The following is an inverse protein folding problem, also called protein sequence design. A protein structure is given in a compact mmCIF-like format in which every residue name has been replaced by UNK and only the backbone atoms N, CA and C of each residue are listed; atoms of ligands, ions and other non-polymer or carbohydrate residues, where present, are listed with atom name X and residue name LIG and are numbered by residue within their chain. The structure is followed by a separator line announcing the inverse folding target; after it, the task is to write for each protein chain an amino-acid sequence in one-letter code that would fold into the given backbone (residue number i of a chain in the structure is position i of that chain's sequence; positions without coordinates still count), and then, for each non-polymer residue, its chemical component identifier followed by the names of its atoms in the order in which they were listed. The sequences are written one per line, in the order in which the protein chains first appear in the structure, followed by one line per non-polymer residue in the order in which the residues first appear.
data_IF_701250989563
#
_entry.id   IF_701250989563
#
_cell.length_a   1.000
_cell.length_b   1.000
_cell.length_c   1.000
_cell.angle_alpha   90.00
_cell.angle_beta   90.00
_cell.angle_gamma   90.00
#
_symmetry.space_group_name_H-M   'P 1'
#
loop_
_entity.id
_entity.type
_entity.pdbx_description
1 polymer ?
2 non-polymer ?
3 non-polymer ?
4 non-polymer ?
5 non-polymer ?
6 non-polymer ?
7 water ?
#
# COMPACT_ATOMS: atom_id res chain seq x y z
N UNK A 1 12.43 -10.82 2.59
CA UNK A 1 11.74 -9.53 2.36
C UNK A 1 10.96 -9.13 3.61
N UNK A 2 10.11 -8.15 3.46
CA UNK A 2 9.30 -7.65 4.61
C UNK A 2 8.51 -8.79 5.25
N UNK A 3 7.81 -9.64 4.48
CA UNK A 3 7.00 -10.73 5.08
C UNK A 3 7.91 -11.65 5.90
N UNK A 4 9.09 -11.99 5.41
CA UNK A 4 9.99 -12.88 6.16
C UNK A 4 10.41 -12.14 7.42
N UNK A 5 10.66 -10.83 7.32
CA UNK A 5 11.11 -10.07 8.52
C UNK A 5 10.05 -10.19 9.63
N UNK A 6 8.78 -10.13 9.26
CA UNK A 6 7.68 -10.27 10.26
C UNK A 6 7.83 -11.65 10.92
N UNK A 7 8.12 -12.70 10.13
CA UNK A 7 8.30 -14.06 10.67
C UNK A 7 9.54 -14.09 11.59
N UNK A 8 10.64 -13.48 11.15
CA UNK A 8 11.89 -13.46 11.94
C UNK A 8 11.57 -12.83 13.32
N UNK A 9 10.99 -11.64 13.29
CA UNK A 9 10.68 -10.90 14.57
C UNK A 9 9.69 -11.72 15.39
N UNK A 10 8.62 -12.20 14.79
CA UNK A 10 7.61 -12.96 15.54
C UNK A 10 8.24 -14.18 16.21
N UNK A 11 9.17 -14.84 15.56
CA UNK A 11 9.76 -16.08 16.09
C UNK A 11 10.44 -15.84 17.43
N UNK A 12 10.98 -14.64 17.61
CA UNK A 12 11.65 -14.31 18.89
C UNK A 12 11.19 -12.93 19.37
N UNK A 13 9.88 -12.79 19.48
CA UNK A 13 9.24 -11.46 19.61
C UNK A 13 9.79 -10.75 20.83
N UNK A 14 9.80 -11.43 21.98
CA UNK A 14 10.13 -10.67 23.20
C UNK A 14 11.58 -10.12 23.09
N UNK A 15 12.54 -10.85 22.51
CA UNK A 15 13.94 -10.41 22.43
C UNK A 15 14.08 -9.26 21.43
N UNK A 16 13.48 -9.40 20.25
CA UNK A 16 13.53 -8.31 19.25
C UNK A 16 12.84 -7.08 19.82
N UNK A 17 11.69 -7.28 20.46
CA UNK A 17 10.92 -6.13 21.02
C UNK A 17 11.78 -5.38 22.05
N UNK A 18 12.40 -6.11 22.97
CA UNK A 18 13.25 -5.48 24.00
C UNK A 18 14.46 -4.80 23.34
N UNK A 19 15.10 -5.47 22.37
CA UNK A 19 16.35 -4.94 21.77
C UNK A 19 16.04 -3.67 20.96
N UNK A 20 14.93 -3.67 20.22
CA UNK A 20 14.59 -2.51 19.38
C UNK A 20 14.09 -1.37 20.29
N UNK A 21 13.24 -1.68 21.26
CA UNK A 21 12.77 -0.61 22.18
C UNK A 21 13.97 0.03 22.91
N UNK A 22 14.93 -0.76 23.39
CA UNK A 22 16.14 -0.17 24.04
C UNK A 22 16.96 0.64 23.04
N UNK A 23 17.09 0.18 21.82
CA UNK A 23 17.80 0.93 20.76
C UNK A 23 17.14 2.29 20.56
N UNK A 24 15.81 2.32 20.56
CA UNK A 24 15.01 3.57 20.49
C UNK A 24 15.33 4.48 21.67
N UNK A 25 15.24 3.97 22.88
CA UNK A 25 15.50 4.86 24.06
C UNK A 25 16.98 5.28 24.05
N UNK A 26 17.89 4.44 23.56
CA UNK A 26 19.33 4.80 23.59
C UNK A 26 19.59 5.93 22.59
N UNK A 27 18.93 5.86 21.44
CA UNK A 27 19.20 6.85 20.38
C UNK A 27 18.52 8.16 20.76
N UNK A 28 17.36 8.08 21.41
CA UNK A 28 16.51 9.24 21.75
C UNK A 28 16.19 9.20 23.24
N UNK A 29 17.19 9.43 24.13
CA UNK A 29 16.99 9.22 25.56
C UNK A 29 15.93 10.13 26.18
N UNK A 30 15.63 11.28 25.58
CA UNK A 30 14.54 12.15 26.12
C UNK A 30 13.20 11.41 25.96
N UNK A 31 13.08 10.41 25.09
CA UNK A 31 11.79 9.68 24.90
C UNK A 31 11.51 8.81 26.13
N UNK A 32 12.49 8.55 26.97
CA UNK A 32 12.23 7.69 28.15
C UNK A 32 11.25 8.38 29.12
N UNK A 33 11.08 9.70 29.02
CA UNK A 33 10.18 10.48 29.90
C UNK A 33 8.73 9.97 29.79
N UNK A 34 8.35 9.38 28.65
CA UNK A 34 6.99 8.84 28.46
C UNK A 34 6.77 7.53 29.23
N UNK A 35 7.84 6.95 29.78
CA UNK A 35 7.82 5.62 30.42
C UNK A 35 8.37 5.76 31.85
N UNK A 36 7.56 6.33 32.73
CA UNK A 36 8.07 6.91 33.99
C UNK A 36 8.70 5.82 34.86
N UNK A 37 8.21 4.58 34.79
CA UNK A 37 8.76 3.45 35.59
C UNK A 37 10.06 2.90 35.03
N UNK A 38 10.53 3.34 33.86
CA UNK A 38 11.78 2.85 33.24
C UNK A 38 12.91 3.87 33.43
N UNK A 39 12.61 5.08 33.90
CA UNK A 39 13.62 6.15 34.14
C UNK A 39 14.57 5.65 35.22
N UNK A 40 15.88 5.83 35.00
CA UNK A 40 16.92 5.51 35.99
C UNK A 40 17.07 4.02 36.24
N UNK A 41 16.65 3.19 35.29
CA UNK A 41 16.76 1.74 35.45
C UNK A 41 17.70 1.22 34.39
N UNK A 42 18.58 0.32 34.79
CA UNK A 42 19.51 -0.32 33.83
C UNK A 42 18.71 -1.27 32.96
N UNK A 43 19.31 -1.71 31.88
CA UNK A 43 18.63 -2.68 31.00
C UNK A 43 18.27 -3.96 31.78
N UNK A 44 19.17 -4.50 32.62
CA UNK A 44 18.88 -5.76 33.33
C UNK A 44 17.80 -5.51 34.38
N UNK A 45 17.81 -4.34 35.05
CA UNK A 45 16.72 -4.01 36.02
C UNK A 45 15.42 -4.02 35.21
N UNK A 46 15.39 -3.40 34.02
CA UNK A 46 14.15 -3.37 33.18
C UNK A 46 13.68 -4.79 32.91
N UNK A 47 14.59 -5.68 32.54
CA UNK A 47 14.22 -7.07 32.22
C UNK A 47 13.68 -7.84 33.44
N UNK A 48 13.97 -7.39 34.67
CA UNK A 48 13.41 -8.00 35.90
C UNK A 48 11.97 -7.53 36.12
N UNK A 49 11.57 -6.45 35.46
CA UNK A 49 10.23 -5.84 35.67
C UNK A 49 9.24 -6.51 34.72
N UNK A 50 8.22 -7.14 35.28
CA UNK A 50 7.27 -7.93 34.47
C UNK A 50 6.72 -7.06 33.34
N UNK A 51 6.41 -5.80 33.63
CA UNK A 51 5.61 -4.98 32.69
C UNK A 51 6.53 -4.51 31.59
N UNK A 52 7.85 -4.48 31.83
CA UNK A 52 8.79 -4.10 30.75
C UNK A 52 8.70 -5.16 29.65
N UNK A 53 8.85 -6.43 29.99
CA UNK A 53 8.76 -7.48 28.95
C UNK A 53 7.33 -7.57 28.43
N UNK A 54 6.31 -7.44 29.30
CA UNK A 54 4.92 -7.64 28.84
C UNK A 54 4.56 -6.53 27.86
N UNK A 55 4.79 -5.28 28.30
CA UNK A 55 4.59 -4.02 27.52
C UNK A 55 5.17 -4.25 26.13
N UNK A 56 6.48 -4.40 26.14
CA UNK A 56 7.31 -4.35 24.92
C UNK A 56 6.79 -5.43 23.96
N UNK A 57 6.57 -6.64 24.46
CA UNK A 57 6.07 -7.73 23.62
C UNK A 57 4.74 -7.32 23.01
N UNK A 58 3.83 -6.70 23.77
CA UNK A 58 2.50 -6.41 23.22
C UNK A 58 2.59 -5.28 22.23
N UNK A 59 3.47 -4.31 22.42
CA UNK A 59 3.68 -3.24 21.42
C UNK A 59 4.11 -3.90 20.12
N UNK A 60 5.09 -4.77 20.16
CA UNK A 60 5.67 -5.35 18.92
C UNK A 60 4.72 -6.37 18.34
N UNK A 61 3.91 -7.03 19.15
CA UNK A 61 2.89 -7.94 18.59
C UNK A 61 1.94 -7.11 17.73
N UNK A 62 1.46 -5.97 18.23
CA UNK A 62 0.55 -5.11 17.47
C UNK A 62 1.31 -4.59 16.24
N UNK A 63 2.54 -4.16 16.39
CA UNK A 63 3.30 -3.62 15.24
C UNK A 63 3.32 -4.70 14.16
N UNK A 64 3.59 -5.94 14.52
CA UNK A 64 3.69 -7.06 13.54
C UNK A 64 2.32 -7.32 12.90
N UNK A 65 1.22 -7.17 13.61
CA UNK A 65 -0.16 -7.33 13.09
C UNK A 65 -0.41 -6.24 12.05
N UNK A 66 -0.03 -5.01 12.37
CA UNK A 66 -0.23 -3.84 11.46
C UNK A 66 0.66 -4.10 10.22
N UNK A 67 1.89 -4.55 10.43
CA UNK A 67 2.83 -4.82 9.31
C UNK A 67 2.23 -5.90 8.44
N UNK A 68 1.71 -6.96 9.00
CA UNK A 68 1.17 -8.12 8.26
C UNK A 68 -0.09 -7.72 7.48
N UNK A 69 -0.89 -6.79 7.99
CA UNK A 69 -2.14 -6.40 7.32
C UNK A 69 -1.88 -5.34 6.26
N UNK A 70 -0.66 -4.78 6.21
CA UNK A 70 -0.31 -3.79 5.18
C UNK A 70 -0.20 -4.49 3.80
N UNK A 71 -0.41 -3.68 2.76
CA UNK A 71 -0.19 -4.07 1.36
C UNK A 71 0.97 -3.19 0.89
N UNK A 72 2.05 -3.83 0.42
CA UNK A 72 3.26 -3.14 -0.09
C UNK A 72 3.66 -2.04 0.88
N UNK A 73 3.65 -2.38 2.17
CA UNK A 73 4.09 -1.50 3.29
C UNK A 73 3.17 -0.32 3.49
N UNK A 74 1.96 -0.38 2.95
CA UNK A 74 0.91 0.65 3.20
C UNK A 74 -0.05 0.09 4.26
N UNK A 75 -0.07 0.64 5.50
CA UNK A 75 -0.95 0.10 6.56
C UNK A 75 -2.41 0.49 6.34
N UNK A 76 -3.30 -0.28 6.93
CA UNK A 76 -4.73 0.07 7.01
C UNK A 76 -4.93 1.36 7.81
N UNK A 77 -5.74 2.27 7.30
CA UNK A 77 -6.20 3.47 8.04
C UNK A 77 -6.81 3.05 9.38
N UNK A 78 -7.52 1.93 9.42
CA UNK A 78 -8.14 1.44 10.69
C UNK A 78 -7.05 1.18 11.71
N UNK A 79 -5.91 0.63 11.31
CA UNK A 79 -4.82 0.33 12.24
C UNK A 79 -4.17 1.63 12.71
N UNK A 80 -3.96 2.59 11.84
CA UNK A 80 -3.47 3.93 12.27
C UNK A 80 -4.43 4.50 13.31
N UNK A 81 -5.74 4.38 13.06
CA UNK A 81 -6.71 5.00 13.98
C UNK A 81 -6.63 4.34 15.37
N UNK A 82 -6.51 3.02 15.42
CA UNK A 82 -6.31 2.31 16.70
C UNK A 82 -5.17 2.98 17.45
N UNK A 83 -4.04 3.24 16.79
CA UNK A 83 -2.83 3.76 17.45
C UNK A 83 -3.05 5.21 17.90
N UNK A 84 -3.76 5.99 17.10
CA UNK A 84 -4.05 7.39 17.49
C UNK A 84 -5.03 7.44 18.69
N UNK A 85 -6.02 6.54 18.79
CA UNK A 85 -7.11 6.69 19.79
C UNK A 85 -6.72 6.01 21.09
N UNK A 86 -5.66 5.20 21.12
CA UNK A 86 -5.15 4.63 22.40
C UNK A 86 -4.90 5.74 23.43
N UNK A 87 -5.47 5.59 24.64
CA UNK A 87 -5.29 6.57 25.74
C UNK A 87 -3.78 6.74 26.01
N UNK A 88 -3.03 5.63 25.92
CA UNK A 88 -1.57 5.66 26.19
C UNK A 88 -0.82 6.54 25.18
N UNK A 89 -1.43 6.85 24.04
CA UNK A 89 -0.74 7.62 22.97
C UNK A 89 -1.29 9.06 22.88
N UNK A 90 -2.09 9.50 23.86
CA UNK A 90 -2.87 10.77 23.78
C UNK A 90 -1.93 11.96 23.62
N UNK A 91 -0.75 11.95 24.23
CA UNK A 91 0.14 13.15 24.18
C UNK A 91 1.19 13.00 23.06
N UNK A 92 1.12 11.97 22.22
CA UNK A 92 2.21 11.77 21.22
C UNK A 92 1.96 12.56 19.96
N UNK A 93 3.05 12.74 19.22
CA UNK A 93 3.01 13.32 17.86
C UNK A 93 3.61 12.30 16.92
N UNK A 94 3.43 12.53 15.63
CA UNK A 94 3.97 11.58 14.61
C UNK A 94 5.51 11.52 14.73
N UNK A 95 6.19 12.58 15.21
CA UNK A 95 7.65 12.58 15.39
C UNK A 95 8.09 11.47 16.34
N UNK A 96 7.24 11.11 17.32
CA UNK A 96 7.60 10.06 18.31
C UNK A 96 7.70 8.74 17.54
N UNK A 97 6.71 8.52 16.68
CA UNK A 97 6.64 7.30 15.84
C UNK A 97 7.80 7.30 14.86
N UNK A 98 8.11 8.45 14.26
CA UNK A 98 9.23 8.47 13.29
C UNK A 98 10.52 8.05 14.02
N UNK A 99 10.77 8.59 15.21
CA UNK A 99 11.99 8.24 15.99
C UNK A 99 12.03 6.72 16.22
N UNK A 100 10.93 6.08 16.63
CA UNK A 100 10.93 4.62 16.85
C UNK A 100 11.34 3.92 15.54
N UNK A 101 10.77 4.35 14.42
CA UNK A 101 11.10 3.69 13.15
C UNK A 101 12.54 3.99 12.67
N UNK A 102 13.08 5.18 12.93
CA UNK A 102 14.49 5.46 12.59
C UNK A 102 15.37 4.50 13.40
N UNK A 103 15.11 4.37 14.69
CA UNK A 103 15.87 3.45 15.55
C UNK A 103 15.72 2.00 15.09
N UNK A 104 14.53 1.59 14.69
CA UNK A 104 14.27 0.18 14.26
C UNK A 104 15.06 -0.12 12.99
N UNK A 105 15.08 0.85 12.09
CA UNK A 105 15.79 0.61 10.80
C UNK A 105 17.30 0.60 11.08
N UNK A 106 17.79 1.49 11.96
CA UNK A 106 19.23 1.53 12.32
C UNK A 106 19.61 0.21 12.99
N UNK A 107 18.76 -0.36 13.86
CA UNK A 107 18.99 -1.67 14.48
C UNK A 107 19.09 -2.75 13.40
N UNK A 108 18.16 -2.78 12.46
CA UNK A 108 18.19 -3.80 11.39
C UNK A 108 19.47 -3.67 10.54
N UNK A 109 19.84 -2.45 10.17
CA UNK A 109 21.08 -2.26 9.36
C UNK A 109 22.33 -2.71 10.14
N UNK A 110 22.37 -2.53 11.48
CA UNK A 110 23.55 -2.85 12.32
C UNK A 110 23.56 -4.35 12.67
N UNK A 111 22.45 -5.08 12.46
CA UNK A 111 22.32 -6.48 12.96
C UNK A 111 23.21 -7.42 12.14
N UNK A 112 23.44 -8.66 12.55
CA UNK A 112 24.03 -9.63 11.58
C UNK A 112 23.31 -9.76 10.20
N UNK A 113 22.12 -9.22 10.02
CA UNK A 113 21.03 -9.98 9.37
C UNK A 113 20.37 -9.27 8.18
N UNK A 114 19.76 -10.09 7.33
CA UNK A 114 19.28 -9.70 6.00
C UNK A 114 17.83 -9.22 6.10
N UNK A 115 17.60 -8.33 7.05
CA UNK A 115 16.34 -7.56 7.11
C UNK A 115 16.18 -6.73 5.82
N UNK A 116 14.95 -6.52 5.42
CA UNK A 116 14.59 -5.61 4.32
C UNK A 116 14.42 -4.23 4.93
N UNK A 117 15.50 -3.61 5.36
CA UNK A 117 15.41 -2.36 6.15
C UNK A 117 14.82 -1.21 5.31
N UNK A 118 15.00 -1.17 3.98
CA UNK A 118 14.33 -0.14 3.16
C UNK A 118 12.79 -0.24 3.35
N UNK A 119 12.26 -1.46 3.38
CA UNK A 119 10.80 -1.70 3.50
C UNK A 119 10.31 -1.24 4.88
N UNK A 120 11.11 -1.45 5.94
CA UNK A 120 10.67 -1.01 7.27
C UNK A 120 10.70 0.52 7.32
N UNK A 121 11.64 1.17 6.63
CA UNK A 121 11.68 2.65 6.59
C UNK A 121 10.41 3.12 5.88
N UNK A 122 10.08 2.50 4.76
CA UNK A 122 8.90 2.88 3.96
C UNK A 122 7.64 2.69 4.79
N UNK A 123 7.51 1.52 5.41
CA UNK A 123 6.35 1.19 6.26
C UNK A 123 6.22 2.27 7.33
N UNK A 124 7.34 2.64 7.98
CA UNK A 124 7.32 3.71 8.97
C UNK A 124 6.83 5.03 8.41
N UNK A 125 7.31 5.45 7.23
CA UNK A 125 6.91 6.70 6.56
C UNK A 125 5.40 6.64 6.28
N UNK A 126 4.91 5.51 5.78
CA UNK A 126 3.47 5.36 5.42
C UNK A 126 2.64 5.37 6.70
N UNK A 127 3.17 4.78 7.77
CA UNK A 127 2.41 4.75 9.03
C UNK A 127 2.34 6.16 9.59
N UNK A 128 3.41 6.95 9.52
CA UNK A 128 3.39 8.39 9.93
C UNK A 128 2.31 9.16 9.14
N UNK A 129 2.29 8.98 7.82
CA UNK A 129 1.25 9.56 6.95
C UNK A 129 -0.15 9.24 7.54
N UNK A 130 -0.42 7.96 7.75
CA UNK A 130 -1.74 7.43 8.19
C UNK A 130 -2.08 7.99 9.58
N UNK A 131 -1.09 8.06 10.48
CA UNK A 131 -1.33 8.63 11.83
C UNK A 131 -1.72 10.11 11.72
N UNK A 132 -1.01 10.94 10.97
CA UNK A 132 -1.38 12.37 10.73
C UNK A 132 -2.85 12.44 10.29
N UNK A 133 -3.19 11.68 9.23
CA UNK A 133 -4.51 11.65 8.55
C UNK A 133 -5.62 11.27 9.54
N UNK A 134 -5.33 10.38 10.50
CA UNK A 134 -6.24 9.92 11.55
C UNK A 134 -6.22 10.91 12.73
N UNK A 135 -5.49 12.03 12.64
CA UNK A 135 -5.63 13.19 13.53
C UNK A 135 -4.49 13.38 14.53
N UNK A 136 -3.42 12.59 14.44
CA UNK A 136 -2.24 12.80 15.33
C UNK A 136 -1.51 14.08 14.87
N UNK A 137 -1.18 14.96 15.83
CA UNK A 137 -0.38 16.19 15.52
C UNK A 137 1.04 15.82 15.11
N UNK B 1 9.20 6.69 -13.45
CA UNK B 1 8.50 5.72 -12.56
C UNK B 1 7.01 5.75 -12.73
N UNK B 2 6.30 5.05 -11.87
CA UNK B 2 4.83 4.91 -11.93
C UNK B 2 4.15 6.31 -11.90
N UNK B 3 4.59 7.16 -10.98
CA UNK B 3 3.98 8.48 -10.77
C UNK B 3 4.14 9.28 -12.07
N UNK B 4 5.32 9.25 -12.68
CA UNK B 4 5.53 10.04 -13.92
C UNK B 4 4.74 9.38 -15.07
N UNK B 5 4.61 8.06 -15.07
CA UNK B 5 3.82 7.37 -16.14
C UNK B 5 2.40 7.92 -16.16
N UNK B 6 1.84 8.23 -14.99
CA UNK B 6 0.47 8.80 -14.92
C UNK B 6 0.46 10.12 -15.71
N UNK B 7 1.48 10.95 -15.55
CA UNK B 7 1.59 12.22 -16.30
C UNK B 7 1.81 11.90 -17.79
N UNK B 8 2.60 10.88 -18.12
CA UNK B 8 2.83 10.54 -19.56
C UNK B 8 1.49 10.19 -20.20
N UNK B 9 0.74 9.30 -19.57
CA UNK B 9 -0.58 8.88 -20.11
C UNK B 9 -1.51 10.10 -20.20
N UNK B 10 -1.60 10.91 -19.15
CA UNK B 10 -2.51 12.07 -19.12
C UNK B 10 -2.18 13.08 -20.22
N UNK B 11 -0.90 13.16 -20.59
CA UNK B 11 -0.39 14.07 -21.64
C UNK B 11 -0.81 13.70 -23.05
N UNK B 12 -1.29 12.47 -23.29
CA UNK B 12 -1.74 12.00 -24.61
C UNK B 12 -2.85 10.96 -24.38
N UNK B 13 -3.84 11.34 -23.57
CA UNK B 13 -4.72 10.34 -22.91
C UNK B 13 -5.59 9.65 -23.96
N UNK B 14 -6.20 10.40 -24.89
CA UNK B 14 -7.15 9.74 -25.84
C UNK B 14 -6.39 8.68 -26.65
N UNK B 15 -5.16 8.98 -27.06
CA UNK B 15 -4.37 8.05 -27.87
C UNK B 15 -3.98 6.82 -27.09
N UNK B 16 -3.46 7.01 -25.88
CA UNK B 16 -3.00 5.88 -25.05
C UNK B 16 -4.22 5.03 -24.69
N UNK B 17 -5.31 5.69 -24.32
CA UNK B 17 -6.52 4.98 -23.86
C UNK B 17 -7.12 4.12 -24.97
N UNK B 18 -7.17 4.66 -26.20
CA UNK B 18 -7.64 3.84 -27.34
C UNK B 18 -6.63 2.73 -27.66
N UNK B 19 -5.37 3.06 -27.66
CA UNK B 19 -4.36 2.04 -28.02
C UNK B 19 -4.35 0.90 -27.00
N UNK B 20 -4.48 1.21 -25.69
CA UNK B 20 -4.42 0.13 -24.67
C UNK B 20 -5.74 -0.64 -24.69
N UNK B 21 -6.86 0.06 -24.88
CA UNK B 21 -8.16 -0.64 -24.92
C UNK B 21 -8.21 -1.58 -26.12
N UNK B 22 -7.70 -1.13 -27.28
CA UNK B 22 -7.64 -2.02 -28.47
C UNK B 22 -6.71 -3.18 -28.22
N UNK B 23 -5.58 -2.97 -27.55
CA UNK B 23 -4.67 -4.08 -27.20
C UNK B 23 -5.42 -5.12 -26.35
N UNK B 24 -6.23 -4.63 -25.41
CA UNK B 24 -7.06 -5.52 -24.56
C UNK B 24 -8.06 -6.30 -25.43
N UNK B 25 -8.86 -5.61 -26.23
CA UNK B 25 -9.93 -6.29 -27.01
C UNK B 25 -9.31 -7.25 -28.03
N UNK B 26 -8.16 -6.90 -28.60
CA UNK B 26 -7.53 -7.81 -29.58
C UNK B 26 -6.88 -9.00 -28.89
N UNK B 27 -6.33 -8.81 -27.68
CA UNK B 27 -5.79 -9.97 -26.93
C UNK B 27 -6.91 -10.88 -26.44
N UNK B 28 -8.05 -10.31 -26.08
CA UNK B 28 -9.18 -11.04 -25.44
C UNK B 28 -10.48 -10.69 -26.12
N UNK B 29 -10.66 -11.16 -27.39
CA UNK B 29 -11.80 -10.74 -28.20
C UNK B 29 -13.15 -11.05 -27.56
N UNK B 30 -13.20 -12.10 -26.73
CA UNK B 30 -14.51 -12.48 -26.10
C UNK B 30 -14.94 -11.46 -25.02
N UNK B 31 -14.07 -10.55 -24.62
CA UNK B 31 -14.40 -9.45 -23.69
C UNK B 31 -15.31 -8.44 -24.37
N UNK B 32 -15.41 -8.48 -25.71
CA UNK B 32 -16.31 -7.55 -26.43
C UNK B 32 -17.77 -7.79 -26.03
N UNK B 33 -18.11 -8.97 -25.48
CA UNK B 33 -19.50 -9.30 -25.12
C UNK B 33 -20.02 -8.37 -24.01
N UNK B 34 -19.15 -7.72 -23.24
CA UNK B 34 -19.60 -6.77 -22.18
C UNK B 34 -19.98 -5.43 -22.80
N UNK B 35 -19.61 -5.18 -24.04
CA UNK B 35 -19.79 -3.87 -24.70
C UNK B 35 -20.89 -4.05 -25.74
N UNK B 36 -21.35 -2.93 -26.27
CA UNK B 36 -22.36 -2.86 -27.33
C UNK B 36 -21.66 -2.47 -28.63
N UNK B 37 -21.88 -3.27 -29.67
CA UNK B 37 -21.57 -2.90 -31.07
C UNK B 37 -20.07 -2.92 -31.36
N UNK B 38 -19.26 -3.65 -30.61
CA UNK B 38 -17.81 -3.70 -30.87
C UNK B 38 -17.47 -4.90 -31.76
N UNK B 39 -18.24 -5.98 -31.70
CA UNK B 39 -17.95 -7.19 -32.53
C UNK B 39 -17.96 -6.86 -34.04
N UNK B 40 -17.12 -7.53 -34.83
CA UNK B 40 -17.24 -7.42 -36.29
C UNK B 40 -16.55 -6.20 -36.85
N UNK B 41 -15.66 -5.59 -36.07
CA UNK B 41 -15.03 -4.28 -36.40
C UNK B 41 -13.52 -4.31 -36.25
N UNK B 42 -12.82 -3.73 -37.22
CA UNK B 42 -11.38 -3.46 -37.09
C UNK B 42 -11.11 -2.28 -36.17
N UNK B 43 -9.86 -2.12 -35.78
CA UNK B 43 -9.43 -1.00 -34.92
C UNK B 43 -9.92 0.32 -35.51
N UNK B 44 -9.69 0.57 -36.81
CA UNK B 44 -10.04 1.89 -37.34
C UNK B 44 -11.57 2.06 -37.36
N UNK B 45 -12.33 0.99 -37.59
CA UNK B 45 -13.82 1.08 -37.53
C UNK B 45 -14.25 1.44 -36.08
N UNK B 46 -13.67 0.79 -35.08
CA UNK B 46 -13.99 1.10 -33.68
C UNK B 46 -13.67 2.56 -33.39
N UNK B 47 -12.51 3.04 -33.80
CA UNK B 47 -12.06 4.41 -33.48
C UNK B 47 -12.99 5.43 -34.11
N UNK B 48 -13.70 5.08 -35.19
CA UNK B 48 -14.60 6.04 -35.86
C UNK B 48 -16.02 5.96 -35.32
N UNK B 49 -16.28 5.07 -34.34
CA UNK B 49 -17.62 5.03 -33.71
C UNK B 49 -17.82 6.32 -32.91
N UNK B 50 -19.08 6.70 -32.75
CA UNK B 50 -19.45 7.89 -31.96
C UNK B 50 -18.86 7.81 -30.54
N UNK B 51 -18.93 6.66 -29.87
CA UNK B 51 -18.79 6.58 -28.40
C UNK B 51 -17.45 5.96 -28.02
N UNK B 52 -16.77 5.31 -28.94
CA UNK B 52 -15.60 4.47 -28.54
C UNK B 52 -14.53 5.34 -27.87
N UNK B 53 -14.06 6.42 -28.48
CA UNK B 53 -12.94 7.17 -27.89
C UNK B 53 -13.40 7.81 -26.61
N UNK B 54 -14.61 8.30 -26.59
CA UNK B 54 -15.13 9.05 -25.43
C UNK B 54 -15.22 8.09 -24.26
N UNK B 55 -15.59 6.83 -24.52
CA UNK B 55 -15.67 5.75 -23.49
C UNK B 55 -14.27 5.50 -22.95
N UNK B 56 -13.32 5.15 -23.81
CA UNK B 56 -11.92 4.85 -23.40
C UNK B 56 -11.44 6.03 -22.55
N UNK B 57 -11.69 7.26 -23.02
CA UNK B 57 -11.13 8.42 -22.28
C UNK B 57 -11.73 8.45 -20.86
N UNK B 58 -13.02 8.19 -20.71
CA UNK B 58 -13.62 8.27 -19.35
C UNK B 58 -13.03 7.17 -18.50
N UNK B 59 -12.84 5.97 -19.04
CA UNK B 59 -12.23 4.84 -18.32
C UNK B 59 -10.83 5.26 -17.86
N UNK B 60 -10.01 5.72 -18.78
CA UNK B 60 -8.60 5.98 -18.43
C UNK B 60 -8.49 7.28 -17.64
N UNK B 61 -9.40 8.26 -17.76
CA UNK B 61 -9.42 9.42 -16.82
C UNK B 61 -9.50 8.86 -15.39
N UNK B 62 -10.46 7.96 -15.17
CA UNK B 62 -10.69 7.46 -13.79
C UNK B 62 -9.54 6.55 -13.40
N UNK B 63 -9.06 5.69 -14.32
CA UNK B 63 -7.95 4.77 -14.00
C UNK B 63 -6.75 5.62 -13.52
N UNK B 64 -6.47 6.75 -14.18
CA UNK B 64 -5.30 7.57 -13.79
C UNK B 64 -5.54 8.22 -12.41
N UNK B 65 -6.78 8.60 -12.14
CA UNK B 65 -7.04 9.15 -10.77
C UNK B 65 -6.82 8.07 -9.73
N UNK B 66 -7.25 6.86 -10.00
CA UNK B 66 -7.08 5.73 -9.02
C UNK B 66 -5.59 5.49 -8.82
N UNK B 67 -4.81 5.49 -9.90
CA UNK B 67 -3.35 5.31 -9.80
C UNK B 67 -2.73 6.49 -9.04
N UNK B 68 -3.22 7.72 -9.27
CA UNK B 68 -2.63 8.94 -8.68
C UNK B 68 -2.96 8.97 -7.17
N UNK B 69 -4.10 8.40 -6.80
CA UNK B 69 -4.49 8.38 -5.35
C UNK B 69 -3.87 7.20 -4.64
N UNK B 70 -3.22 6.28 -5.32
CA UNK B 70 -2.53 5.13 -4.74
C UNK B 70 -1.28 5.60 -3.97
N UNK B 71 -0.84 4.76 -3.04
CA UNK B 71 0.46 4.87 -2.36
C UNK B 71 1.19 3.56 -2.62
N UNK B 72 2.42 3.67 -3.13
CA UNK B 72 3.26 2.49 -3.45
C UNK B 72 2.45 1.50 -4.31
N UNK B 73 1.66 2.03 -5.26
CA UNK B 73 0.87 1.23 -6.23
C UNK B 73 -0.27 0.47 -5.53
N UNK B 74 -0.67 0.90 -4.33
CA UNK B 74 -1.83 0.32 -3.57
C UNK B 74 -3.01 1.28 -3.72
N UNK B 75 -4.08 0.89 -4.46
CA UNK B 75 -5.21 1.79 -4.60
C UNK B 75 -5.97 1.96 -3.28
N UNK B 76 -6.65 3.09 -3.23
CA UNK B 76 -7.60 3.34 -2.09
C UNK B 76 -8.74 2.32 -2.14
N UNK B 77 -9.17 1.86 -0.97
CA UNK B 77 -10.31 0.94 -0.85
C UNK B 77 -11.58 1.64 -1.34
N UNK B 78 -11.70 2.96 -1.12
CA UNK B 78 -12.86 3.74 -1.61
C UNK B 78 -12.94 3.71 -3.13
N UNK B 79 -11.79 3.71 -3.79
CA UNK B 79 -11.77 3.67 -5.28
C UNK B 79 -12.23 2.28 -5.71
N UNK B 80 -11.70 1.25 -5.06
CA UNK B 80 -12.12 -0.15 -5.31
C UNK B 80 -13.63 -0.26 -5.11
N UNK B 81 -14.14 0.26 -4.02
CA UNK B 81 -15.57 0.14 -3.69
C UNK B 81 -16.39 0.80 -4.84
N UNK B 82 -16.01 1.99 -5.30
CA UNK B 82 -16.72 2.66 -6.43
C UNK B 82 -16.72 1.78 -7.66
N UNK B 83 -15.56 1.20 -8.00
CA UNK B 83 -15.48 0.38 -9.22
C UNK B 83 -16.39 -0.85 -9.08
N UNK B 84 -16.49 -1.42 -7.88
CA UNK B 84 -17.34 -2.62 -7.66
C UNK B 84 -18.83 -2.20 -7.74
N UNK B 85 -19.18 -1.01 -7.25
CA UNK B 85 -20.61 -0.63 -7.09
C UNK B 85 -21.21 0.02 -8.34
N UNK B 86 -20.42 0.46 -9.29
CA UNK B 86 -20.91 1.09 -10.52
C UNK B 86 -21.87 0.11 -11.20
N UNK B 87 -23.06 0.56 -11.53
CA UNK B 87 -24.07 -0.29 -12.24
C UNK B 87 -23.48 -0.87 -13.52
N UNK B 88 -22.61 -0.12 -14.23
CA UNK B 88 -21.99 -0.59 -15.49
C UNK B 88 -21.04 -1.74 -15.28
N UNK B 89 -20.60 -1.98 -14.04
CA UNK B 89 -19.69 -3.10 -13.73
C UNK B 89 -20.42 -4.27 -13.04
N UNK B 90 -21.76 -4.33 -12.98
CA UNK B 90 -22.46 -5.35 -12.17
C UNK B 90 -22.20 -6.81 -12.60
N UNK B 91 -21.90 -7.05 -13.87
CA UNK B 91 -21.68 -8.43 -14.40
C UNK B 91 -20.22 -8.88 -14.24
N UNK B 92 -19.32 -7.98 -13.85
CA UNK B 92 -17.88 -8.25 -13.95
C UNK B 92 -17.38 -9.10 -12.79
N UNK B 93 -16.25 -9.73 -13.00
CA UNK B 93 -15.43 -10.40 -11.98
C UNK B 93 -14.02 -9.82 -12.04
N UNK B 94 -13.22 -10.13 -11.04
CA UNK B 94 -11.86 -9.58 -10.97
C UNK B 94 -11.06 -10.04 -12.21
N UNK B 95 -11.39 -11.20 -12.74
CA UNK B 95 -10.69 -11.75 -13.91
C UNK B 95 -10.77 -10.82 -15.12
N UNK B 96 -11.84 -10.04 -15.23
CA UNK B 96 -11.96 -9.06 -16.33
C UNK B 96 -10.89 -7.97 -16.17
N UNK B 97 -10.70 -7.49 -14.95
CA UNK B 97 -9.69 -6.47 -14.60
C UNK B 97 -8.30 -7.05 -14.76
N UNK B 98 -8.09 -8.32 -14.38
CA UNK B 98 -6.74 -8.88 -14.54
C UNK B 98 -6.38 -8.90 -16.03
N UNK B 99 -7.33 -9.23 -16.88
CA UNK B 99 -7.02 -9.27 -18.34
C UNK B 99 -6.71 -7.86 -18.87
N UNK B 100 -7.42 -6.83 -18.44
CA UNK B 100 -7.12 -5.45 -18.86
C UNK B 100 -5.68 -5.11 -18.49
N UNK B 101 -5.28 -5.40 -17.26
CA UNK B 101 -3.93 -5.07 -16.79
C UNK B 101 -2.86 -5.93 -17.48
N UNK B 102 -3.13 -7.19 -17.82
CA UNK B 102 -2.12 -8.00 -18.57
C UNK B 102 -1.90 -7.31 -19.92
N UNK B 103 -2.97 -6.93 -20.62
CA UNK B 103 -2.83 -6.28 -21.94
C UNK B 103 -2.12 -4.94 -21.77
N UNK B 104 -2.46 -4.16 -20.72
CA UNK B 104 -1.88 -2.82 -20.50
C UNK B 104 -0.35 -2.98 -20.32
N UNK B 105 0.05 -3.93 -19.49
CA UNK B 105 1.49 -4.13 -19.18
C UNK B 105 2.21 -4.63 -20.46
N UNK B 106 1.60 -5.54 -21.23
CA UNK B 106 2.21 -6.00 -22.52
C UNK B 106 2.38 -4.80 -23.46
N UNK B 107 1.40 -3.91 -23.52
CA UNK B 107 1.48 -2.70 -24.36
C UNK B 107 2.66 -1.83 -23.95
N UNK B 108 2.79 -1.62 -22.64
CA UNK B 108 3.84 -0.73 -22.12
C UNK B 108 5.21 -1.34 -22.43
N UNK B 109 5.37 -2.66 -22.23
CA UNK B 109 6.67 -3.36 -22.45
C UNK B 109 7.05 -3.21 -23.93
N UNK B 110 6.11 -3.26 -24.86
CA UNK B 110 6.37 -3.23 -26.33
C UNK B 110 6.55 -1.79 -26.81
N UNK B 111 6.18 -0.81 -25.99
CA UNK B 111 6.17 0.62 -26.35
C UNK B 111 7.56 1.18 -26.60
N UNK B 112 7.67 2.23 -27.42
CA UNK B 112 8.93 2.99 -27.52
C UNK B 112 9.29 3.62 -26.18
N UNK B 113 8.29 3.86 -25.34
CA UNK B 113 8.37 4.82 -24.21
C UNK B 113 8.72 4.05 -22.91
N UNK B 114 9.54 4.66 -22.02
CA UNK B 114 10.15 4.06 -20.80
C UNK B 114 9.19 3.91 -19.59
N UNK B 115 8.12 3.17 -19.77
CA UNK B 115 7.12 2.95 -18.70
C UNK B 115 7.72 2.09 -17.60
N UNK B 116 7.22 2.28 -16.36
CA UNK B 116 7.58 1.41 -15.22
C UNK B 116 6.62 0.21 -15.25
N UNK B 117 6.77 -0.67 -16.22
CA UNK B 117 5.79 -1.73 -16.49
C UNK B 117 5.61 -2.64 -15.24
N UNK B 118 6.66 -2.93 -14.48
CA UNK B 118 6.59 -3.76 -13.25
C UNK B 118 5.60 -3.10 -12.25
N UNK B 119 5.63 -1.78 -12.12
CA UNK B 119 4.73 -1.06 -11.19
C UNK B 119 3.28 -1.13 -11.68
N UNK B 120 3.02 -1.03 -12.97
CA UNK B 120 1.63 -1.18 -13.50
C UNK B 120 1.12 -2.61 -13.25
N UNK B 121 1.99 -3.62 -13.34
CA UNK B 121 1.62 -5.03 -13.05
C UNK B 121 1.22 -5.13 -11.59
N UNK B 122 2.07 -4.62 -10.73
CA UNK B 122 1.84 -4.62 -9.26
C UNK B 122 0.54 -3.84 -8.94
N UNK B 123 0.34 -2.69 -9.59
CA UNK B 123 -0.90 -1.88 -9.39
C UNK B 123 -2.11 -2.72 -9.79
N UNK B 124 -2.05 -3.37 -10.95
CA UNK B 124 -3.18 -4.21 -11.38
C UNK B 124 -3.50 -5.33 -10.39
N UNK B 125 -2.47 -6.03 -9.91
CA UNK B 125 -2.63 -7.14 -8.93
C UNK B 125 -3.18 -6.56 -7.61
N UNK B 126 -2.72 -5.37 -7.21
CA UNK B 126 -3.24 -4.73 -5.97
C UNK B 126 -4.69 -4.28 -6.18
N UNK B 127 -5.05 -3.90 -7.40
CA UNK B 127 -6.43 -3.46 -7.66
C UNK B 127 -7.34 -4.68 -7.67
N UNK B 128 -6.94 -5.79 -8.27
CA UNK B 128 -7.69 -7.06 -8.23
C UNK B 128 -7.87 -7.46 -6.76
N UNK B 129 -6.82 -7.37 -5.93
CA UNK B 129 -6.94 -7.77 -4.51
C UNK B 129 -7.97 -6.83 -3.83
N UNK B 130 -7.91 -5.53 -4.11
CA UNK B 130 -8.84 -4.51 -3.54
C UNK B 130 -10.27 -4.72 -4.01
N UNK B 131 -10.47 -5.06 -5.28
CA UNK B 131 -11.83 -5.37 -5.78
C UNK B 131 -12.41 -6.61 -5.06
N UNK B 132 -11.60 -7.64 -4.85
CA UNK B 132 -12.05 -8.87 -4.14
C UNK B 132 -12.39 -8.52 -2.68
N UNK B 133 -11.55 -7.71 -2.02
CA UNK B 133 -11.84 -7.28 -0.62
C UNK B 133 -13.15 -6.49 -0.59
N UNK B 134 -13.35 -5.60 -1.56
CA UNK B 134 -14.60 -4.82 -1.67
C UNK B 134 -15.79 -5.67 -2.10
N UNK B 135 -15.65 -7.00 -2.26
CA UNK B 135 -16.79 -7.88 -2.58
C UNK B 135 -17.00 -8.31 -4.03
N UNK B 136 -16.12 -8.02 -5.02
CA UNK B 136 -16.34 -8.48 -6.43
C UNK B 136 -15.92 -9.96 -6.50
N UNK B 137 -16.76 -10.79 -7.14
CA UNK B 137 -16.48 -12.24 -7.30
C UNK B 137 -15.27 -12.44 -8.22
X LIG C 1 1.36 1.43 25.34
X LIG C 1 1.50 -0.21 20.73
X LIG C 1 4.48 3.49 19.53
X LIG C 1 4.21 5.16 24.12
X LIG C 1 1.19 0.68 24.16
X LIG C 1 0.47 -0.55 24.10
X LIG C 1 0.53 -1.04 22.81
X LIG C 1 1.24 -0.08 22.08
X LIG C 1 -0.07 -2.31 22.30
X LIG C 1 -0.15 -1.23 25.29
X LIG C 1 0.82 -2.29 25.83
X LIG C 1 0.25 -2.96 27.07
X LIG C 1 0.74 -4.02 27.51
X LIG C 1 -0.66 -2.44 27.79
X LIG C 1 2.35 0.65 20.03
X LIG C 1 2.73 0.46 18.65
X LIG C 1 3.55 1.46 18.29
X LIG C 1 3.69 2.34 19.47
X LIG C 1 2.26 -0.71 17.86
X LIG C 1 4.19 1.76 17.02
X LIG C 1 3.80 1.33 15.81
X LIG C 1 4.69 4.28 20.63
X LIG C 1 5.61 5.36 20.69
X LIG C 1 5.49 5.84 21.98
X LIG C 1 4.55 5.01 22.75
X LIG C 1 6.41 5.93 19.55
X LIG C 1 6.22 6.97 22.64
X LIG C 1 7.33 7.53 22.27
X LIG C 1 3.43 4.24 24.75
X LIG C 1 3.21 4.40 26.19
X LIG C 1 2.43 3.37 26.54
X LIG C 1 2.12 2.59 25.34
X LIG C 1 3.80 5.46 27.05
X LIG C 1 1.95 3.01 27.92
X LIG C 1 3.16 2.51 28.73
X LIG C 1 2.78 1.52 29.78
X LIG C 1 1.73 1.66 30.48
X LIG C 1 3.56 0.56 29.96
X LIG C 1 1.64 0.97 22.86
X LIG C 1 2.93 1.79 20.46
X LIG C 1 4.13 4.06 21.86
X LIG C 1 2.74 3.17 24.22
X LIG C 1 2.75 2.59 22.35
X LIG D 1 4.68 0.98 26.28
X LIG D 1 5.86 0.70 25.06
X LIG D 1 5.99 1.60 24.01
X LIG D 1 6.93 1.37 23.05
X LIG D 1 7.13 2.51 21.74
X LIG D 1 7.73 0.26 23.08
X LIG D 1 7.62 -0.63 24.13
X LIG D 1 6.67 -0.43 25.13
X LIG D 1 6.53 -1.28 26.17
X LIG E 1 15.58 -10.95 8.25
X LIG E 1 14.27 -11.45 8.34
X LIG E 1 16.52 -12.04 7.85
X LIG E 1 17.03 -12.61 9.06
X LIG E 1 15.80 -13.03 6.96
X LIG E 1 15.39 -14.14 7.74
X LIG F 1 7.85 -8.66 0.74
X LIG F 1 7.33 -8.68 -0.60
X LIG F 1 6.82 -8.18 1.66
X LIG F 1 9.04 -7.84 0.80
X LIG F 1 8.20 -10.00 1.09
X LIG G 1 -18.17 1.91 -18.01
X LIG G 1 -14.10 2.90 -15.53
X LIG G 1 -12.64 -1.66 -16.01
X LIG G 1 -16.69 -2.65 -18.52
X LIG G 1 -17.16 2.57 -17.31
X LIG G 1 -17.18 3.98 -17.08
X LIG G 1 -16.05 4.24 -16.35
X LIG G 1 -15.32 3.01 -16.16
X LIG G 1 -15.56 5.54 -15.80
X LIG G 1 -18.29 4.91 -17.52
X LIG G 1 -17.89 5.31 -18.96
X LIG G 1 -18.88 6.16 -19.70
X LIG G 1 -20.07 6.13 -19.40
X LIG G 1 -18.56 6.92 -20.61
X LIG G 1 -13.37 1.72 -15.43
X LIG G 1 -12.06 1.65 -14.84
X LIG G 1 -11.60 0.38 -15.00
X LIG G 1 -12.69 -0.33 -15.67
X LIG G 1 -11.29 2.75 -14.27
X LIG G 1 -10.36 -0.32 -14.57
X LIG G 1 -9.56 0.07 -13.56
X LIG G 1 -13.58 -2.34 -16.74
X LIG G 1 -13.44 -3.64 -17.26
X LIG G 1 -14.61 -3.94 -18.00
X LIG G 1 -15.42 -2.78 -17.97
X LIG G 1 -12.29 -4.55 -16.99
X LIG G 1 -14.97 -5.17 -18.75
X LIG G 1 -14.10 -6.06 -19.26
X LIG G 1 -17.40 -1.47 -18.51
X LIG G 1 -18.67 -1.37 -19.26
X LIG G 1 -19.09 -0.09 -19.12
X LIG G 1 -18.04 0.57 -18.32
X LIG G 1 -19.37 -2.46 -20.04
X LIG G 1 -20.32 0.53 -19.69
X LIG G 1 -20.18 0.73 -21.19
X LIG G 1 -20.16 2.19 -21.57
X LIG G 1 -18.97 2.90 -21.56
X LIG G 1 -21.27 2.72 -22.10
X LIG G 1 -15.98 1.98 -16.79
X LIG G 1 -13.72 0.51 -15.89
X LIG G 1 -14.76 -1.85 -17.17
X LIG G 1 -17.05 -0.29 -17.98
X LIG G 1 -15.50 0.06 -16.85
X LIG H 1 -16.36 1.01 -21.53
X LIG H 1 -14.65 0.71 -21.55
X LIG H 1 -14.09 -0.19 -20.66
X LIG H 1 -12.73 -0.39 -20.69
X LIG H 1 -12.05 -1.56 -19.61
X LIG H 1 -11.92 0.31 -21.54
X LIG H 1 -12.48 1.20 -22.45
X LIG H 1 -13.86 1.42 -22.45
X LIG H 1 -14.43 2.31 -23.32
X LIG I 1 -14.24 -13.68 -18.91
X LIG I 1 -12.95 -13.37 -18.39
X LIG I 1 -14.22 -14.60 -20.14
X LIG I 1 -13.36 -14.17 -21.22
X LIG I 1 -13.94 -16.06 -19.82
X LIG I 1 -13.11 -16.26 -18.68
X LIG J 1 -18.70 6.08 -5.42
X LIG J 1 -19.33 7.12 -6.16
X LIG J 1 -19.71 5.33 -4.55
X LIG J 1 -20.32 4.28 -5.30
X LIG J 1 -19.11 4.72 -3.30
X LIG J 1 -18.63 3.39 -3.53
X LIG K 1 -22.66 -6.78 -30.44
X LIG K 1 -23.36 -5.61 -29.68
X LIG K 1 -21.28 -6.06 -31.21
X LIG K 1 -21.78 -7.75 -29.22
X LIG L 1 -0.13 10.38 -2.97
X LIG L 1 0.36 10.97 -4.30
X LIG L 1 0.93 9.00 -2.59
X LIG L 1 -1.57 9.44 -3.36
X LIG M 1 7.66 5.82 -8.70
X LIG M 1 6.29 6.25 -8.65
X LIG M 1 7.78 4.55 -9.44
X LIG M 1 8.43 6.86 -9.35
X LIG M 1 8.17 5.66 -7.37
#
# INVERSE_FOLDING_TARGET
GFKQDIATIRGDLRTYAQDIFLAFLNKYPDERRYFKNYVGKSDQELKSMAKFGDHTEKVFNLMMEVADRATDCVPLASDANTLVQMKQHSSLTTGNFEKLFVALVEYMRASGQSFDSQSWDRFGKNLVSALSSAGMK
GFKQDIATIRGDLRTYAQDIFLAFLNKYPDERRYFKNYVGKSDQELKSMAKFGDHTEKVFNLMMEVADRATDCVPLASDANTLVQMKQHSSLTTGNFEKLFVALVEYMRASGQSFDSQSWDRFGKNLVSALSSAGMK
HEM CHA CHB CHC CHD C1A C2A C3A C4A CMA CAA CBA CGA O1A O2A C1B C2B C3B C4B CMB CAB CBB C1C C2C C3C C4C CMC CAC CBC C1D C2D C3D C4D CMD CAD CBD CGD O1D O2D NA NB NC ND FE
5JC CL1 CAI CAF CAH CL2 CAE CAD CAG OAA
GOL C1 O1 C2 O2 C3 O3
SO4 S O1 O2 O3 O4
HEM CHA CHB CHC CHD C1A C2A C3A C4A CMA CAA CBA CGA O1A O2A C1B C2B C3B C4B CMB CAB CBB C1C C2C C3C C4C CMC CAC CBC C1D C2D C3D C4D CMD CAD CBD CGD O1D O2D NA NB NC ND FE
5JC CL1 CAI CAF CAH CL2 CAE CAD CAG OAA
GOL C1 O1 C2 O2 C3 O3
GOL C1 O1 C2 O2 C3 O3
DMS S O C1 C2
DMS S O C1 C2
SO4 S O1 O2 O3 O4
#
